data_IF_797691756917
#
_entry.id   IF_797691756917
#
_cell.length_a   1.000
_cell.length_b   1.000
_cell.length_c   1.000
_cell.angle_alpha   90.00
_cell.angle_beta   90.00
_cell.angle_gamma   90.00
#
_symmetry.space_group_name_H-M   'P 1'
#
loop_
_entity.id
_entity.type
_entity.pdbx_description
1 polymer ?
#
# COMPACT_ATOMS: atom_id res chain seq x y z
N UNK A 1 4.82 23.48 8.43
CA UNK A 1 4.50 22.15 7.34
C UNK A 1 4.43 20.91 8.93
N UNK A 2 2.68 20.63 8.47
CA UNK A 2 2.19 19.74 9.55
C UNK A 2 3.32 18.45 9.67
N UNK A 3 4.27 18.21 10.47
CA UNK A 3 4.93 16.51 10.79
C UNK A 3 3.71 15.74 10.96
N UNK A 4 2.91 15.28 10.27
CA UNK A 4 2.01 13.84 10.49
C UNK A 4 3.28 13.03 10.87
N UNK A 5 3.05 12.28 12.49
CA UNK A 5 4.15 10.98 12.82
C UNK A 5 3.49 9.89 12.37
N UNK A 6 2.83 8.84 11.47
CA UNK A 6 2.63 8.10 11.20
C UNK A 6 3.40 6.97 12.41
N UNK A 7 2.58 6.29 13.27
CA UNK A 7 3.08 5.16 14.07
C UNK A 7 3.73 4.05 13.17
N UNK A 8 4.67 3.42 13.48
CA UNK A 8 5.41 2.32 12.74
C UNK A 8 4.41 1.14 12.68
N UNK A 9 3.38 1.33 14.12
CA UNK A 9 2.99 -0.01 14.10
C UNK A 9 1.28 0.84 14.25
N UNK A 10 0.84 -0.11 13.89
CA UNK A 10 -0.96 0.03 14.11
C UNK A 10 -1.83 -1.22 14.47
N UNK A 11 -2.55 -1.50 15.39
CA UNK A 11 -3.33 -2.15 16.05
C UNK A 11 -4.93 -2.30 15.18
N UNK A 12 -5.20 -3.72 14.13
CA UNK A 12 -5.87 -3.42 13.70
C UNK A 12 -7.21 -3.33 14.22
N UNK A 13 -8.28 -3.05 14.03
CA UNK A 13 -9.68 -2.63 14.80
C UNK A 13 -10.73 -3.64 13.85
N UNK A 14 -11.49 -4.22 14.69
CA UNK A 14 -12.49 -5.27 14.51
C UNK A 14 -13.50 -4.76 12.67
N UNK A 15 -13.03 -5.67 12.05
CA UNK A 15 -13.81 -5.60 11.01
C UNK A 15 -12.94 -5.16 9.10
N UNK A 16 -11.58 -4.67 10.32
CA UNK A 16 -11.08 -4.11 8.98
C UNK A 16 -10.15 -5.13 8.16
N UNK A 17 -10.02 -4.49 6.74
CA UNK A 17 -9.63 -5.43 6.04
C UNK A 17 -8.04 -4.75 5.34
N UNK A 18 -7.09 -5.38 4.92
CA UNK A 18 -5.86 -5.35 3.93
C UNK A 18 -6.35 -4.07 3.06
N UNK A 19 -7.11 -3.61 2.18
CA UNK A 19 -7.80 -2.26 1.78
C UNK A 19 -8.30 -1.51 2.49
N UNK A 20 -8.93 -1.38 3.62
CA UNK A 20 -9.17 -0.35 4.59
C UNK A 20 -7.81 0.21 5.00
N UNK A 21 -6.98 -0.50 5.32
CA UNK A 21 -5.58 -0.32 6.15
C UNK A 21 -4.86 0.64 5.16
N UNK A 22 -4.35 -0.21 4.04
CA UNK A 22 -3.77 0.51 3.08
C UNK A 22 -4.37 1.92 2.74
N UNK A 23 -5.35 1.62 2.38
CA UNK A 23 -6.16 3.15 2.18
C UNK A 23 -5.86 4.07 3.24
N UNK A 24 -5.74 4.20 4.18
CA UNK A 24 -5.82 5.05 5.53
C UNK A 24 -4.60 5.10 5.64
N UNK A 25 -3.47 4.68 5.63
CA UNK A 25 -2.16 4.71 5.83
C UNK A 25 -1.75 5.21 4.32
N UNK A 26 -1.80 5.19 3.15
CA UNK A 26 -1.80 5.69 1.66
C UNK A 26 -0.55 4.82 1.43
N UNK A 27 -0.65 3.46 1.70
CA UNK A 27 0.47 2.49 1.60
C UNK A 27 0.08 1.33 0.28
N UNK A 28 0.94 0.76 -0.24
CA UNK A 28 0.23 -0.45 -1.21
C UNK A 28 -0.12 -1.72 -0.40
N UNK A 29 -1.44 -2.10 -0.56
CA UNK A 29 -1.58 -3.40 -0.01
C UNK A 29 -0.97 -4.09 -0.35
N UNK A 30 0.27 -4.89 -1.11
CA UNK A 30 1.01 -5.72 -1.23
C UNK A 30 2.31 -5.50 -0.18
N UNK A 31 2.94 -4.00 -0.50
CA UNK A 31 3.77 -3.97 0.67
C UNK A 31 3.34 -4.28 2.37
N UNK A 32 2.20 -4.01 2.35
CA UNK A 32 1.11 -4.51 3.69
C UNK A 32 1.70 -5.99 4.28
N UNK A 33 1.21 -6.80 3.14
CA UNK A 33 0.75 -8.01 3.11
C UNK A 33 2.12 -8.61 3.33
N UNK A 34 3.05 -8.25 2.60
CA UNK A 34 4.60 -8.61 2.61
C UNK A 34 5.60 -8.17 3.31
N UNK A 35 5.28 -7.34 4.08
CA UNK A 35 6.07 -6.81 5.40
C UNK A 35 5.47 -7.53 6.28
N UNK A 36 4.56 -7.72 6.82
CA UNK A 36 3.54 -8.56 8.06
C UNK A 36 3.21 -10.19 7.44
N UNK A 37 3.53 -10.80 6.94
CA UNK A 37 3.61 -11.77 6.76
C UNK A 37 2.01 -12.40 5.59
N UNK A 38 1.28 -11.36 6.05
CA UNK A 38 -0.21 -12.15 5.96
C UNK A 38 -0.66 -13.31 4.85
N UNK A 39 -1.04 -14.02 5.33
CA UNK A 39 -1.88 -15.11 4.21
C UNK A 39 -3.42 -15.00 4.26
N UNK A 40 -4.04 -14.20 5.22
CA UNK A 40 -5.72 -14.03 5.17
C UNK A 40 -5.74 -12.66 5.60
N UNK A 41 -6.73 -11.90 5.81
CA UNK A 41 -7.05 -10.86 6.27
C UNK A 41 -6.46 -11.03 7.70
N UNK A 42 -5.93 -8.83 8.09
CA UNK A 42 -5.49 -9.51 9.53
C UNK A 42 -7.13 -9.36 10.48
N UNK A 43 -6.50 -10.11 11.54
CA UNK A 43 -7.85 -9.96 13.04
C UNK A 43 -7.86 -8.95 13.63
N UNK A 44 -9.21 -8.64 14.16
CA UNK A 44 -8.77 -7.47 14.94
C UNK A 44 -8.05 -8.02 16.76
N UNK A 45 -7.12 -6.40 16.30
CA UNK A 45 -6.03 -6.80 17.71
C UNK A 45 -5.02 -6.88 17.16
N UNK A 46 -4.99 -7.72 16.30
CA UNK A 46 -3.45 -7.79 15.32
C UNK A 46 -2.55 -6.39 15.14
N UNK A 47 -1.27 -6.70 15.30
CA UNK A 47 -0.44 -5.44 15.30
C UNK A 47 0.47 -5.40 13.82
N UNK A 48 0.20 -4.56 12.96
CA UNK A 48 0.83 -5.11 11.94
C UNK A 48 2.10 -3.52 11.79
N UNK A 49 2.89 -3.89 11.36
CA UNK A 49 3.48 -2.94 10.38
C UNK A 49 3.86 -2.14 9.35
N UNK A 50 3.26 -1.11 9.43
CA UNK A 50 3.20 0.09 8.19
C UNK A 50 4.45 0.17 7.39
N UNK A 51 4.28 0.55 6.08
CA UNK A 51 5.39 0.02 5.48
C UNK A 51 5.70 1.71 5.52
N UNK A 52 7.09 1.82 5.35
CA UNK A 52 7.55 3.38 4.83
C UNK A 52 7.23 3.97 3.49
N UNK A 53 7.27 3.14 2.47
CA UNK A 53 6.87 3.59 1.44
C UNK A 53 5.30 4.15 1.13
N UNK A 54 5.22 5.20 0.92
CA UNK A 54 3.90 6.01 1.02
C UNK A 54 3.62 6.85 -0.01
N UNK A 55 2.42 7.18 -0.93
CA UNK A 55 2.23 8.20 -1.81
C UNK A 55 0.83 8.22 -1.84
N UNK A 56 0.72 9.20 -2.70
CA UNK A 56 -0.94 9.66 -3.32
C UNK A 56 -1.44 7.90 -4.19
N UNK A 57 -2.46 7.54 -3.68
CA UNK A 57 -3.21 6.28 -4.48
C UNK A 57 -3.74 6.99 -5.72
N UNK A 58 -3.44 6.05 -6.78
CA UNK A 58 -4.21 6.61 -7.98
C UNK A 58 -4.48 4.79 -8.55
N UNK A 59 -5.98 4.81 -9.01
CA UNK A 59 -6.56 3.67 -8.80
C UNK A 59 -6.28 3.72 -10.99
N UNK A 60 -5.37 2.46 -11.30
CA UNK A 60 -4.52 2.22 -12.70
C UNK A 60 -5.86 1.94 -13.85
N UNK A 61 -5.49 2.77 -14.64
CA UNK A 61 -6.45 2.60 -16.12
C UNK A 61 -6.26 2.00 -17.38
N UNK A 62 -6.75 1.24 -18.40
CA UNK A 62 -6.70 1.26 -19.67
C UNK A 62 -5.38 1.85 -20.03
N UNK A 63 -4.43 1.74 -20.42
CA UNK A 63 -3.41 2.42 -21.10
C UNK A 63 -1.93 3.12 -20.51
N UNK A 64 -2.01 2.92 -19.04
CA UNK A 64 -1.25 3.21 -18.17
C UNK A 64 -0.21 2.32 -17.98
N UNK A 65 1.23 3.32 -17.87
CA UNK A 65 2.27 2.41 -17.70
C UNK A 65 3.18 3.17 -16.46
N UNK A 66 4.33 1.72 -15.84
CA UNK A 66 4.71 2.11 -14.95
C UNK A 66 5.61 3.02 -14.92
N UNK A 67 6.06 3.72 -16.07
CA UNK A 67 6.81 4.68 -16.38
C UNK A 67 5.66 6.08 -16.34
N UNK A 68 4.68 6.17 -16.68
CA UNK A 68 3.78 6.92 -16.77
C UNK A 68 3.39 7.40 -15.28
N UNK A 69 3.21 6.18 -14.47
CA UNK A 69 2.53 6.61 -12.72
C UNK A 69 3.71 7.09 -11.89
N UNK A 70 5.23 6.18 -12.49
CA UNK A 70 5.97 6.02 -11.27
C UNK A 70 7.44 6.59 -11.52
N UNK A 71 7.58 7.39 -12.97
CA UNK A 71 8.82 7.62 -13.89
C UNK A 71 9.81 6.53 -13.76
N UNK A 72 9.59 5.61 -13.26
CA UNK A 72 10.31 4.00 -14.15
C UNK A 72 9.54 3.01 -13.45
N UNK A 73 10.31 2.07 -14.03
CA UNK A 73 9.62 0.29 -13.37
C UNK A 73 9.70 0.40 -12.30
N UNK A 74 11.54 0.48 -11.57
CA UNK A 74 12.41 0.30 -10.11
C UNK A 74 11.45 1.14 -9.85
N UNK A 75 11.28 2.37 -9.77
CA UNK A 75 10.22 3.28 -8.79
C UNK A 75 8.69 2.74 -8.07
N UNK A 76 7.99 2.06 -9.31
CA UNK A 76 6.96 1.63 -9.29
C UNK A 76 6.52 -0.05 -8.31
N UNK A 77 8.35 -0.50 -8.57
CA UNK A 77 8.41 -1.79 -7.65
C UNK A 77 8.69 -1.54 -6.41
N UNK A 78 9.68 -0.47 -6.18
CA UNK A 78 10.16 -0.22 -4.62
C UNK A 78 8.52 0.62 -4.04
N UNK A 79 7.99 1.22 -4.65
CA UNK A 79 7.14 2.12 -4.20
C UNK A 79 5.29 0.84 -3.58
N UNK A 80 5.30 0.10 -5.05
CA UNK A 80 4.14 -0.79 -4.53
C UNK A 80 4.07 -2.18 -4.55
N UNK A 81 5.64 -3.17 -4.37
CA UNK A 81 6.17 -4.30 -3.90
C UNK A 81 5.86 -5.35 -4.74
N UNK A 82 5.32 -4.71 -6.18
CA UNK A 82 5.19 -5.87 -7.19
C UNK A 82 5.76 -5.05 -8.97
N UNK A 83 6.13 -5.78 -9.54
CA UNK A 83 6.08 -5.76 -11.07
C UNK A 83 5.18 -5.75 -12.01
N UNK A 84 3.98 -6.39 -10.99
CA UNK A 84 2.39 -6.65 -12.20
C UNK A 84 1.90 -4.97 -12.10
N UNK A 85 1.28 -4.71 -12.93
CA UNK A 85 0.52 -3.47 -13.12
C UNK A 85 -1.04 -3.87 -14.12
N UNK A 86 -1.88 -3.73 -13.21
CA UNK A 86 -3.44 -4.31 -13.84
C UNK A 86 -4.48 -3.01 -13.87
N UNK A 87 -5.46 -2.86 -14.99
CA UNK A 87 -6.32 -2.01 -14.56
C UNK A 87 -7.29 -2.32 -13.21
N UNK A 88 -7.60 -1.34 -12.20
CA UNK A 88 -8.42 -0.79 -11.23
C UNK A 88 -7.58 -1.31 -9.93
N UNK A 89 -6.17 -1.43 -10.17
CA UNK A 89 -5.35 -1.67 -9.53
C UNK A 89 -4.81 -0.19 -8.61
N UNK A 90 -4.77 -0.47 -7.12
CA UNK A 90 -4.38 1.05 -6.36
C UNK A 90 -2.71 0.79 -6.55
N UNK A 91 -2.02 1.83 -7.00
CA UNK A 91 -1.16 2.54 -7.37
C UNK A 91 -0.70 3.47 -6.41
N UNK A 92 0.63 3.21 -5.45
CA UNK A 92 1.22 4.04 -4.92
C UNK A 92 2.27 4.65 -5.69
N UNK A 93 1.51 6.28 -6.16
CA UNK A 93 2.58 7.27 -7.25
C UNK A 93 3.76 7.73 -6.39
#
# INVERSE_FOLDING_TARGET
MLKMRIGKWYQVKDGQTVADIAKAFCVAERLLVQENGLTEEPKAGQILKIPQARGNVYVARAGDTKKLLCGSDENYQTKNGTDILYIGMRVIL
#
